data_IF_729614115855
#
_entry.id   IF_729614115855
#
_cell.length_a   1.000
_cell.length_b   1.000
_cell.length_c   1.000
_cell.angle_alpha   90.00
_cell.angle_beta   90.00
_cell.angle_gamma   90.00
#
_symmetry.space_group_name_H-M   'P 1'
#
loop_
_entity.id
_entity.type
_entity.pdbx_description
1 polymer ?
#
# COMPACT_ATOMS: atom_id res chain seq x y z
N UNK A 1 3.55 -12.73 4.17
CA UNK A 1 3.02 -14.12 3.14
C UNK A 1 3.15 -13.69 1.48
N UNK A 2 4.14 -14.19 0.91
CA UNK A 2 4.21 -14.08 -0.46
C UNK A 2 4.19 -15.40 -1.65
N UNK A 3 3.41 -15.15 -2.80
CA UNK A 3 3.31 -15.87 -3.69
C UNK A 3 4.12 -15.37 -5.03
N UNK A 4 4.97 -16.27 -5.96
CA UNK A 4 5.50 -15.91 -7.17
C UNK A 4 4.26 -16.40 -8.27
N UNK A 5 3.80 -16.05 -9.32
CA UNK A 5 3.57 -16.63 -10.23
C UNK A 5 3.79 -16.21 -11.83
N UNK A 6 3.75 -17.08 -12.77
CA UNK A 6 4.16 -16.89 -14.20
C UNK A 6 3.15 -16.67 -14.98
N UNK A 7 2.75 -15.00 -15.26
CA UNK A 7 1.27 -14.93 -16.45
C UNK A 7 2.19 -14.32 -17.70
N UNK A 8 1.56 -15.17 -18.93
CA UNK A 8 2.30 -14.92 -20.27
C UNK A 8 3.86 -14.62 -20.14
N UNK A 9 4.70 -15.08 -19.50
CA UNK A 9 5.55 -14.27 -19.61
C UNK A 9 6.53 -13.95 -18.74
N UNK A 10 5.41 -13.08 -17.71
CA UNK A 10 6.07 -12.41 -17.10
C UNK A 10 6.03 -12.75 -15.18
N UNK A 11 6.93 -12.39 -14.94
CA UNK A 11 7.23 -13.17 -13.01
C UNK A 11 6.59 -11.72 -12.26
N UNK A 12 5.53 -12.33 -11.68
CA UNK A 12 4.91 -11.33 -10.67
C UNK A 12 4.70 -12.01 -9.40
N UNK A 13 5.03 -10.77 -8.88
CA UNK A 13 5.18 -11.61 -6.67
C UNK A 13 3.99 -10.49 -6.20
N UNK A 14 3.43 -11.77 -5.71
CA UNK A 14 1.98 -10.94 -4.94
C UNK A 14 2.28 -11.01 -3.03
N UNK A 15 2.57 -9.92 -2.38
CA UNK A 15 2.81 -9.72 -1.11
C UNK A 15 1.78 -9.55 -0.34
N UNK A 16 1.74 -10.04 0.87
CA UNK A 16 0.93 -9.70 1.68
C UNK A 16 1.22 -9.23 3.15
N UNK A 17 0.14 -8.52 3.64
CA UNK A 17 1.22 -8.32 5.14
C UNK A 17 -0.28 -7.82 5.79
N UNK A 18 0.16 -7.76 7.46
CA UNK A 18 -0.57 -6.64 8.41
C UNK A 18 -0.13 -6.29 9.16
N UNK A 19 0.02 -5.22 9.17
CA UNK A 19 0.87 -4.37 9.67
C UNK A 19 0.46 -4.28 11.41
N UNK A 20 1.70 -4.34 12.45
CA UNK A 20 1.16 -3.97 13.66
C UNK A 20 0.13 -3.03 13.85
N UNK A 21 -0.96 -2.28 15.15
CA UNK A 21 -1.70 -1.74 15.62
C UNK A 21 -1.02 -0.58 15.73
N UNK A 22 -1.40 0.86 15.86
CA UNK A 22 -0.73 2.25 15.85
C UNK A 22 -0.41 2.03 18.09
N UNK A 23 -1.42 1.31 18.39
CA UNK A 23 -1.19 1.29 19.85
C UNK A 23 0.47 -0.14 20.06
N UNK A 24 1.04 -0.75 19.68
CA UNK A 24 2.09 -1.57 19.03
C UNK A 24 3.39 -0.86 19.46
N UNK A 25 4.25 -1.64 19.96
CA UNK A 25 5.45 -1.33 20.49
C UNK A 25 6.25 -0.93 19.37
N UNK A 26 7.31 0.17 19.31
CA UNK A 26 7.94 0.31 17.90
C UNK A 26 8.99 -1.10 17.50
N UNK A 27 9.08 -1.66 18.50
CA UNK A 27 9.82 -3.18 17.90
C UNK A 27 9.49 -4.12 17.46
N UNK A 28 7.89 -4.04 17.65
CA UNK A 28 7.25 -5.05 16.58
C UNK A 28 6.88 -4.53 15.20
N UNK A 29 6.56 -2.96 15.25
CA UNK A 29 6.50 -2.24 13.64
C UNK A 29 7.97 -2.49 13.03
N UNK A 30 9.17 -2.14 13.71
CA UNK A 30 10.25 -2.37 13.27
C UNK A 30 10.72 -3.99 12.67
N UNK A 31 10.27 -4.56 13.06
CA UNK A 31 10.54 -6.45 12.49
C UNK A 31 9.43 -6.20 11.66
N UNK A 32 8.45 -6.07 11.67
CA UNK A 32 7.16 -5.89 10.53
C UNK A 32 7.97 -5.24 8.99
N UNK A 33 8.72 -4.18 9.23
CA UNK A 33 9.55 -3.15 8.13
C UNK A 33 10.07 -4.11 7.69
N UNK A 34 11.30 -5.09 8.37
CA UNK A 34 12.68 -5.57 8.17
C UNK A 34 12.16 -6.46 7.80
N UNK A 35 11.30 -7.36 8.00
CA UNK A 35 10.65 -8.58 7.17
C UNK A 35 10.23 -8.21 5.50
N UNK A 36 9.46 -7.00 5.79
CA UNK A 36 9.16 -6.75 4.25
C UNK A 36 9.96 -6.32 3.91
N UNK A 37 11.18 -5.41 4.07
CA UNK A 37 12.88 -5.33 3.10
C UNK A 37 13.04 -6.69 2.70
N UNK A 38 13.04 -7.31 3.35
CA UNK A 38 14.11 -8.71 3.45
C UNK A 38 13.39 -9.15 1.98
N UNK A 39 11.61 -9.57 2.33
CA UNK A 39 11.04 -9.73 0.80
C UNK A 39 11.08 -9.13 -0.04
N UNK A 40 11.10 -7.64 -0.25
CA UNK A 40 11.31 -6.95 -1.09
C UNK A 40 13.08 -6.87 -2.06
N UNK A 41 14.05 -7.05 -1.12
CA UNK A 41 15.49 -7.01 -1.79
C UNK A 41 15.17 -8.72 -1.90
N UNK A 42 14.81 -9.98 -2.00
CA UNK A 42 15.06 -11.25 -2.68
C UNK A 42 14.40 -11.06 -3.95
N UNK A 43 13.32 -10.03 -4.36
CA UNK A 43 12.84 -10.09 -5.75
C UNK A 43 13.69 -9.57 -6.86
N UNK A 44 13.79 -10.01 -7.76
CA UNK A 44 14.85 -9.07 -8.83
C UNK A 44 13.96 -8.10 -9.53
N UNK A 45 14.49 -7.06 -9.74
CA UNK A 45 13.97 -5.53 -9.75
C UNK A 45 13.57 -5.67 -11.53
N UNK A 46 14.02 -6.59 -12.23
CA UNK A 46 12.75 -6.72 -13.68
C UNK A 46 11.35 -7.54 -13.48
N UNK A 47 11.25 -7.82 -11.91
CA UNK A 47 10.14 -9.00 -11.87
C UNK A 47 8.78 -7.63 -11.57
N UNK A 48 7.64 -8.10 -11.69
CA UNK A 48 6.80 -7.16 -10.89
C UNK A 48 6.41 -7.46 -9.80
N UNK A 49 5.79 -7.08 -8.76
CA UNK A 49 5.49 -6.68 -7.37
C UNK A 49 4.03 -5.89 -7.24
N UNK A 50 3.41 -6.85 -6.63
CA UNK A 50 2.19 -5.92 -6.03
C UNK A 50 1.74 -6.29 -4.80
N UNK A 51 2.17 -5.37 -3.49
CA UNK A 51 1.59 -5.86 -2.74
C UNK A 51 0.56 -5.04 -1.81
N UNK A 52 -0.23 -5.87 -1.17
CA UNK A 52 -1.61 -5.65 -0.53
C UNK A 52 -1.63 -6.22 0.55
N UNK A 53 -2.01 -5.07 1.29
CA UNK A 53 -1.77 -4.86 2.70
C UNK A 53 -2.62 -4.16 4.09
N UNK A 54 -2.77 -4.42 4.77
CA UNK A 54 -3.34 -3.39 5.62
C UNK A 54 -1.69 -3.09 6.83
N UNK A 55 -1.67 -1.47 6.15
CA UNK A 55 -0.73 -1.28 6.97
C UNK A 55 -1.12 -0.97 8.14
N UNK A 56 -2.05 -0.50 8.82
CA UNK A 56 -2.77 -0.03 10.31
C UNK A 56 -2.78 1.90 9.90
N UNK A 57 -2.03 2.41 8.88
CA UNK A 57 -1.81 3.72 8.74
C UNK A 57 -2.43 4.22 7.90
N UNK A 58 -2.38 5.92 8.16
CA UNK A 58 -2.96 6.67 7.17
C UNK A 58 -1.72 7.35 6.39
N UNK A 59 -1.99 7.79 5.14
CA UNK A 59 -0.45 7.89 3.59
C UNK A 59 -1.38 9.33 3.56
N UNK A 60 -2.32 9.73 3.85
CA UNK A 60 -3.20 11.10 3.73
C UNK A 60 -3.69 11.68 2.61
N UNK A 61 -3.83 12.59 2.48
CA UNK A 61 -4.89 13.62 1.15
C UNK A 61 -3.79 14.26 0.50
N UNK A 62 -3.30 14.14 -0.35
CA UNK A 62 -2.22 15.25 -1.13
C UNK A 62 -1.11 14.37 -1.11
N UNK A 63 -0.30 15.13 -2.12
CA UNK A 63 1.68 14.12 -2.09
C UNK A 63 2.39 15.28 -2.06
N UNK A 64 2.60 16.39 -1.76
CA UNK A 64 3.46 17.17 -1.94
C UNK A 64 4.37 16.83 -0.86
N UNK A 65 5.46 16.86 -1.18
CA UNK A 65 7.48 16.30 -1.31
C UNK A 65 7.17 15.10 -1.26
N UNK A 66 6.33 14.17 -1.57
CA UNK A 66 6.02 12.71 -2.21
C UNK A 66 5.64 12.38 -3.39
N UNK A 67 5.28 13.11 -4.27
CA UNK A 67 4.76 13.13 -5.42
C UNK A 67 5.35 12.03 -6.05
N UNK A 68 6.45 11.68 -6.25
CA UNK A 68 7.39 10.69 -6.65
C UNK A 68 6.82 9.24 -6.02
N UNK A 69 6.00 8.95 -4.84
CA UNK A 69 5.46 7.53 -4.58
C UNK A 69 3.56 7.54 -4.57
N UNK A 70 3.73 9.11 -4.17
CA UNK A 70 2.17 8.53 -3.91
C UNK A 70 1.06 9.88 -4.79
N UNK A 71 0.07 9.36 -4.99
CA UNK A 71 -1.39 10.12 -5.64
C UNK A 71 -1.43 11.20 -4.67
N UNK A 72 -2.75 12.29 -5.14
CA UNK A 72 -3.08 12.60 -4.49
C UNK A 72 -4.61 12.66 -3.38
N UNK A 73 -5.04 11.45 -4.03
CA UNK A 73 -6.31 10.89 -3.57
C UNK A 73 -6.33 10.20 -2.02
N UNK A 74 -5.64 10.20 -1.32
CA UNK A 74 -5.91 9.45 0.05
C UNK A 74 -6.82 10.22 0.67
N UNK A 75 -6.82 9.56 2.00
CA UNK A 75 -7.86 9.77 3.25
C UNK A 75 -7.09 9.80 3.93
N UNK A 76 -8.07 11.19 4.99
CA UNK A 76 -7.81 12.07 6.36
C UNK A 76 -6.10 12.36 6.21
N UNK A 77 -5.60 13.06 7.42
CA UNK A 77 -4.26 13.20 7.52
C UNK A 77 -2.99 12.31 7.75
N UNK A 78 -1.86 12.32 7.25
CA UNK A 78 -1.09 11.36 7.69
C UNK A 78 -0.92 11.12 8.95
N UNK A 79 0.04 10.07 9.48
CA UNK A 79 -0.36 9.55 10.58
C UNK A 79 1.36 8.90 10.88
N UNK A 80 2.14 8.65 11.78
CA UNK A 80 3.10 8.16 11.99
C UNK A 80 3.17 6.53 10.97
N UNK A 81 2.58 5.78 11.16
CA UNK A 81 2.29 4.58 10.83
C UNK A 81 2.16 4.72 9.22
N UNK A 82 1.14 5.88 8.57
CA UNK A 82 1.52 6.21 6.85
C UNK A 82 2.89 7.09 6.67
N UNK A 83 3.12 7.67 7.84
CA UNK A 83 4.75 7.41 7.34
C UNK A 83 5.78 6.77 6.56
N UNK A 84 5.87 5.94 7.88
CA UNK A 84 6.53 4.41 7.44
C UNK A 84 6.17 3.59 6.15
N UNK A 85 4.84 3.76 5.54
CA UNK A 85 4.44 3.30 4.61
C UNK A 85 5.33 3.96 3.30
N UNK A 86 5.04 6.07 3.50
CA UNK A 86 5.32 6.30 2.21
C UNK A 86 6.90 6.61 2.50
N UNK A 87 8.10 6.50 3.66
CA UNK A 87 8.93 6.12 3.87
C UNK A 87 9.95 4.63 3.34
N UNK A 88 8.86 3.53 3.35
CA UNK A 88 9.64 2.82 2.52
C UNK A 88 9.03 2.56 1.30
N UNK A 89 7.95 3.24 0.54
CA UNK A 89 7.92 2.97 -0.70
C UNK A 89 9.22 4.31 -1.96
N UNK A 90 9.39 4.80 -0.79
CA UNK A 90 10.56 5.83 -1.10
C UNK A 90 11.93 5.18 -1.30
N UNK A 91 12.18 4.08 -0.22
CA UNK A 91 13.44 3.14 -0.16
C UNK A 91 13.09 2.59 -1.31
N UNK A 92 12.24 1.84 -1.55
CA UNK A 92 11.73 0.06 -2.27
C UNK A 92 11.55 0.82 -3.85
N UNK A 93 11.61 2.12 -4.27
CA UNK A 93 11.01 2.30 -5.12
C UNK A 93 9.42 2.45 -5.53
N UNK A 94 8.45 2.26 -5.04
CA UNK A 94 7.19 1.69 -4.84
C UNK A 94 5.95 3.09 -5.11
N UNK A 95 4.95 2.89 -5.41
CA UNK A 95 3.95 3.36 -5.25
C UNK A 95 2.40 3.19 -4.65
N UNK A 96 2.22 4.33 -4.10
CA UNK A 96 0.98 4.23 -3.33
C UNK A 96 -0.29 3.87 -4.24
N UNK A 97 -0.76 2.93 -5.26
CA UNK A 97 -1.71 2.83 -6.20
C UNK A 97 -2.80 3.63 -5.89
N UNK A 98 -3.75 2.93 -4.77
CA UNK A 98 -4.96 3.45 -4.35
C UNK A 98 -5.23 4.84 -4.49
N UNK A 99 -3.88 5.96 -4.25
CA UNK A 99 -3.90 7.31 -3.72
C UNK A 99 -3.98 8.13 -5.53
N UNK A 100 -3.48 7.55 -6.15
CA UNK A 100 -3.84 8.16 -7.65
C UNK A 100 -4.69 7.68 -8.52
N UNK A 101 -6.27 7.46 -7.90
CA UNK A 101 -7.46 7.57 -8.70
C UNK A 101 -8.43 8.44 -7.91
N UNK A 102 -8.63 9.43 -8.57
CA UNK A 102 -9.85 10.69 -7.98
C UNK A 102 -11.01 9.54 -8.14
N UNK A 103 -11.57 9.57 -6.77
CA UNK A 103 -12.68 8.52 -6.44
C UNK A 103 -13.73 9.54 -5.11
N UNK A 104 -14.99 9.18 -5.29
CA UNK A 104 -15.73 9.59 -4.08
C UNK A 104 -14.65 9.02 -2.67
N UNK A 105 -14.95 9.81 -1.74
CA UNK A 105 -14.40 9.25 -0.71
C UNK A 105 -14.96 7.52 -0.15
N UNK A 106 -16.16 7.71 -0.30
CA UNK A 106 -16.49 6.05 0.03
C UNK A 106 -15.85 5.17 -0.88
N UNK A 107 -15.27 5.42 -2.19
CA UNK A 107 -14.90 4.06 -2.73
C UNK A 107 -13.32 4.30 -2.72
N UNK A 108 -12.58 4.76 -1.81
CA UNK A 108 -11.49 5.28 -1.01
C UNK A 108 -11.37 4.42 0.39
N UNK A 109 -12.09 4.70 1.33
CA UNK A 109 -12.18 3.83 2.67
C UNK A 109 -12.28 2.31 2.71
N UNK A 110 -11.61 1.85 3.20
CA UNK A 110 -11.17 0.56 3.05
C UNK A 110 -11.83 -0.05 4.56
N UNK A 111 -11.79 0.53 5.51
CA UNK A 111 -12.21 0.30 6.95
C UNK A 111 -13.30 1.50 7.54
N UNK A 112 -14.44 0.94 8.24
CA UNK A 112 -15.35 1.30 8.51
C UNK A 112 -15.84 0.89 10.20
N UNK A 113 -15.67 1.41 11.13
CA UNK A 113 -16.66 1.07 12.16
C UNK A 113 -16.52 2.67 13.66
N UNK A 114 -17.53 2.29 14.07
CA UNK A 114 -17.67 3.00 14.77
C UNK A 114 -17.99 4.54 14.51
N UNK A 115 -18.77 4.57 13.24
CA UNK A 115 -18.88 6.29 12.84
C UNK A 115 -17.18 6.85 12.01
N UNK A 116 -15.89 5.78 12.33
CA UNK A 116 -15.06 6.17 12.25
C UNK A 116 -14.59 5.34 10.65
N UNK A 117 -14.43 6.22 9.15
CA UNK A 117 -14.14 5.58 8.08
C UNK A 117 -12.80 6.19 7.84
N UNK A 118 -11.88 4.89 7.46
CA UNK A 118 -10.24 5.06 7.09
C UNK A 118 -9.88 4.33 6.05
N UNK A 119 -9.08 4.93 5.21
CA UNK A 119 -8.40 4.08 4.39
C UNK A 119 -6.61 3.54 5.20
N UNK A 120 -6.40 2.34 5.11
CA UNK A 120 -5.57 1.71 5.92
C UNK A 120 -4.82 0.59 5.14
N UNK A 121 -6.05 -0.02 4.01
CA UNK A 121 -5.53 -0.91 3.20
C UNK A 121 -4.90 -0.79 1.91
N UNK A 122 -3.99 -0.89 1.90
CA UNK A 122 -3.00 -0.25 0.19
C UNK A 122 -2.77 -1.34 -0.44
N UNK A 123 -3.14 -0.96 -1.45
CA UNK A 123 -2.14 -1.55 -3.07
C UNK A 123 -0.73 -0.78 -3.14
N UNK A 124 0.25 -1.28 -3.10
CA UNK A 124 1.83 -0.68 -3.87
C UNK A 124 2.01 -1.92 -5.15
N UNK A 125 2.22 -1.13 -5.96
CA UNK A 125 3.46 -1.16 -7.21
C UNK A 125 5.05 -0.72 -7.35
N UNK A 126 5.63 -1.28 -7.80
CA UNK A 126 6.63 -0.67 -8.46
C UNK A 126 6.49 0.79 -9.27
N UNK A 127 7.66 1.67 -8.60
CA UNK A 127 6.55 2.81 -9.32
C UNK A 127 7.13 2.51 -11.24
N UNK A 128 7.78 1.97 -11.56
CA UNK A 128 8.05 1.93 -12.90
C UNK A 128 6.88 1.31 -13.87
N UNK A 129 6.17 0.43 -13.15
CA UNK A 129 5.06 -0.61 -13.37
C UNK A 129 3.65 0.41 -13.28
N UNK A 130 3.74 1.32 -12.26
CA UNK A 130 2.36 2.05 -12.41
C UNK A 130 1.59 2.45 -13.45
N UNK A 131 2.38 2.41 -14.39
CA UNK A 131 1.59 2.55 -16.06
C UNK A 131 0.91 1.74 -16.64
N UNK A 132 0.71 0.81 -15.96
CA UNK A 132 0.15 -1.12 -15.79
C UNK A 132 -0.92 -1.08 -15.57
N UNK A 133 -1.27 -0.05 -14.06
CA UNK A 133 -2.83 -0.44 -13.45
C UNK A 133 -3.26 0.98 -14.27
N UNK A 134 -4.26 -0.13 -14.69
CA UNK A 134 -5.42 0.77 -15.06
C UNK A 134 -7.02 1.59 -13.96
N UNK A 135 -6.87 1.00 -12.90
CA UNK A 135 -7.62 1.13 -11.68
C UNK A 135 -7.09 0.43 -10.27
N UNK A 136 -7.80 1.06 -9.14
CA UNK A 136 -7.48 0.73 -8.22
C UNK A 136 -8.49 0.84 -7.26
N UNK A 137 -10.02 -0.33 -6.80
CA UNK A 137 -11.08 0.10 -6.21
C UNK A 137 -11.46 -1.20 -5.11
N UNK A 138 -11.72 -0.40 -3.92
CA UNK A 138 -12.52 -0.72 -2.90
C UNK A 138 -13.79 -1.36 -3.28
N UNK A 139 -13.84 -2.80 -3.02
CA UNK A 139 -14.93 -3.07 -3.04
C UNK A 139 -15.75 -3.86 -1.65
N UNK A 140 -16.81 -3.21 -1.70
CA UNK A 140 -17.81 -3.92 -0.86
C UNK A 140 -18.19 -5.22 -1.10
N UNK A 141 -18.15 -6.06 0.02
CA UNK A 141 -18.48 -7.77 -0.05
C UNK A 141 -19.69 -7.92 0.36
N UNK A 142 -20.54 -6.97 0.75
CA UNK A 142 -22.02 -6.56 0.94
C UNK A 142 -23.31 -6.79 -0.11
N UNK A 143 -22.52 -7.00 -1.26
CA UNK A 143 -23.93 -6.84 -2.30
C UNK A 143 -23.36 -8.01 -3.54
N UNK A 144 -23.79 -9.31 -2.96
CA UNK A 144 -23.51 -10.52 -3.85
C UNK A 144 -25.10 -11.23 -3.82
#
# INVERSE_FOLDING_TARGET
MSLKLEIEGVMLNVVNGYAPQVSCELEEKERFWSELDEVMESIPTGERVVIGADFNGHVGEGNRGDEEVMGKFGVKERNLEGQMVVDFDKRMDMAVVNTYFQKREEHRVTYKSGGRRTQVDYILCRRGNLKEISDCKVVEWERV
#
